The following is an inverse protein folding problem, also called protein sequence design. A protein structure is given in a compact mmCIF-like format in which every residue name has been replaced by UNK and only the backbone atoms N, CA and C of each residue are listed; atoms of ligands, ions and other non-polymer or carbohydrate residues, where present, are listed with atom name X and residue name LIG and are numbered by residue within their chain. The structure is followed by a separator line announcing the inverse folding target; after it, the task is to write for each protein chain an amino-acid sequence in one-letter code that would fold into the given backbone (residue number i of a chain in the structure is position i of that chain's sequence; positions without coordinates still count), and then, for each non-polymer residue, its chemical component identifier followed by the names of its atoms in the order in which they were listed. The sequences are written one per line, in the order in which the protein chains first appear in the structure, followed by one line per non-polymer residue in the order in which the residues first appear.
data_IF_024577397619
#
_entry.id   IF_024577397619
#
_cell.length_a   1.000
_cell.length_b   1.000
_cell.length_c   1.000
_cell.angle_alpha   90.00
_cell.angle_beta   90.00
_cell.angle_gamma   90.00
#
_symmetry.space_group_name_H-M   'P 1'
#
loop_
_entity.id
_entity.type
_entity.pdbx_description
1 polymer ?
#
# COMPACT_ATOMS: atom_id res chain seq x y z
N UNK A 1 -9.65 12.72 -12.36
CA UNK A 1 -8.31 12.54 -11.84
C UNK A 1 -8.46 11.41 -11.40
N UNK A 2 -7.99 10.46 -12.25
CA UNK A 2 -8.01 9.16 -12.11
C UNK A 2 -7.26 8.44 -11.06
N UNK A 3 -6.04 9.15 -10.98
CA UNK A 3 -4.19 8.73 -10.24
C UNK A 3 -4.99 8.75 -8.81
N UNK A 4 -5.24 9.89 -8.17
CA UNK A 4 -4.96 9.88 -6.78
C UNK A 4 -6.00 9.02 -6.02
N UNK A 5 -5.53 8.13 -4.63
CA UNK A 5 -6.15 8.28 -3.86
C UNK A 5 -7.16 9.34 -3.00
N UNK A 6 -8.81 8.16 -2.57
CA UNK A 6 -9.52 9.19 -1.87
C UNK A 6 -8.97 9.58 -0.33
N UNK A 7 -8.90 10.77 -0.32
CA UNK A 7 -8.39 11.20 0.98
C UNK A 7 -8.53 10.33 2.35
N UNK A 8 -10.02 9.86 2.58
CA UNK A 8 -10.06 9.62 3.57
C UNK A 8 -10.37 7.78 3.37
N UNK A 9 -10.20 7.76 2.50
CA UNK A 9 -10.86 5.98 2.26
C UNK A 9 -10.50 4.31 3.16
N UNK A 10 -9.54 4.91 4.18
CA UNK A 10 -9.51 4.50 5.48
C UNK A 10 -10.48 4.77 6.09
N UNK A 11 -11.34 5.41 6.23
CA UNK A 11 -12.47 5.83 7.17
C UNK A 11 -13.31 5.23 6.48
N UNK A 12 -13.95 5.85 5.69
CA UNK A 12 -15.24 6.00 4.70
C UNK A 12 -15.15 4.50 3.88
N UNK A 13 -14.11 4.26 3.47
CA UNK A 13 -14.36 2.87 2.63
C UNK A 13 -14.21 1.72 2.97
N UNK A 14 -13.18 1.51 3.91
CA UNK A 14 -12.33 0.19 4.48
C UNK A 14 -13.29 -0.15 6.04
N UNK A 15 -13.15 -1.09 5.98
CA UNK A 15 -13.84 -2.01 7.39
C UNK A 15 -13.21 -2.86 8.25
N UNK A 16 -12.21 -3.61 7.85
CA UNK A 16 -11.16 -4.01 7.98
C UNK A 16 -9.70 -4.12 8.09
N UNK A 17 -9.64 -2.90 7.35
CA UNK A 17 -8.18 -2.33 7.29
C UNK A 17 -8.11 -1.27 8.09
N UNK A 18 -7.30 -0.36 8.53
CA UNK A 18 -6.91 1.11 9.32
C UNK A 18 -5.72 1.12 8.68
N UNK A 19 -5.71 3.05 9.21
CA UNK A 19 -4.52 3.54 8.85
C UNK A 19 -3.39 3.17 9.87
N UNK A 20 -3.67 2.68 11.16
CA UNK A 20 -2.37 2.03 11.85
C UNK A 20 -1.60 0.48 10.84
N UNK A 21 -2.83 -0.13 10.63
CA UNK A 21 -1.87 -1.19 9.80
C UNK A 21 -1.29 -0.98 8.84
N UNK A 22 -2.03 0.16 7.91
CA UNK A 22 -1.44 1.03 6.60
C UNK A 22 0.35 1.33 7.01
N UNK A 23 0.20 1.84 7.84
CA UNK A 23 1.91 2.71 8.49
C UNK A 23 2.44 1.58 8.73
N UNK A 24 2.06 0.38 9.90
CA UNK A 24 3.22 -0.87 9.98
C UNK A 24 3.41 -1.98 8.63
N UNK A 25 2.12 -1.72 7.61
CA UNK A 25 2.72 -2.51 6.15
C UNK A 25 3.88 -1.77 5.53
N UNK A 26 3.70 -0.10 5.42
CA UNK A 26 4.45 0.70 4.91
C UNK A 26 5.99 0.70 5.75
N UNK A 27 6.10 0.56 6.93
CA UNK A 27 7.46 0.14 7.53
C UNK A 27 7.82 -1.05 6.91
N UNK A 28 7.08 -2.12 7.28
CA UNK A 28 7.91 -3.20 6.80
C UNK A 28 8.27 -2.93 5.28
N UNK A 29 7.37 -2.76 4.62
CA UNK A 29 7.75 -2.56 2.96
C UNK A 29 9.56 -1.38 2.78
N UNK A 30 9.22 -0.94 3.68
CA UNK A 30 10.91 0.15 3.31
C UNK A 30 11.95 -1.15 4.10
N UNK A 31 11.64 -1.62 5.34
CA UNK A 31 13.21 -2.43 5.25
C UNK A 31 13.38 -3.82 4.36
N UNK A 32 11.84 -3.96 3.49
CA UNK A 32 11.98 -4.78 2.22
C UNK A 32 12.80 -4.34 1.16
N UNK A 33 12.57 -3.00 0.76
CA UNK A 33 13.12 -2.19 -0.19
C UNK A 33 14.49 -2.07 -0.12
N UNK A 34 15.18 -1.68 1.05
CA UNK A 34 16.37 -1.91 1.89
C UNK A 34 17.05 -3.06 1.49
N UNK A 35 16.77 -4.06 2.19
CA UNK A 35 17.24 -5.52 1.57
C UNK A 35 17.43 -6.07 0.58
N UNK A 36 16.70 -5.63 -0.07
CA UNK A 36 16.60 -6.06 -2.19
C UNK A 36 17.40 -5.17 -2.54
N UNK A 37 17.78 -4.10 -2.25
CA UNK A 37 18.83 -2.56 -2.51
C UNK A 37 17.62 -2.01 -3.50
N UNK A 38 16.22 -1.78 -3.98
CA UNK A 38 15.52 -1.31 -4.74
C UNK A 38 15.69 0.12 -4.92
N UNK A 39 14.96 1.10 -5.56
CA UNK A 39 15.53 2.06 -5.92
C UNK A 39 13.96 2.99 -4.91
N UNK A 40 14.34 4.63 -4.44
CA UNK A 40 13.67 4.89 -3.24
C UNK A 40 12.22 5.20 -4.27
N UNK A 41 12.38 5.08 -5.69
CA UNK A 41 10.94 5.88 -6.42
C UNK A 41 10.23 4.05 -6.99
N UNK A 42 10.46 3.12 -6.85
CA UNK A 42 9.96 1.92 -6.43
C UNK A 42 8.80 1.75 -4.93
N UNK A 43 9.99 1.72 -4.36
CA UNK A 43 8.80 2.25 -3.16
C UNK A 43 7.76 3.49 -2.58
N UNK A 44 7.81 4.68 -3.44
CA UNK A 44 7.02 5.65 -3.93
C UNK A 44 5.67 5.16 -4.25
N UNK A 45 6.57 4.28 -5.46
CA UNK A 45 5.51 3.71 -6.74
C UNK A 45 4.62 2.84 -5.88
N UNK A 46 4.93 1.99 -5.01
CA UNK A 46 4.65 0.76 -4.15
C UNK A 46 3.36 1.53 -3.61
N UNK A 47 3.60 2.88 -2.64
CA UNK A 47 2.58 3.23 -1.77
C UNK A 47 1.25 3.79 -2.72
N UNK A 48 2.02 4.34 -3.48
CA UNK A 48 1.02 5.24 -4.50
C UNK A 48 -0.12 3.93 -5.62
N UNK A 49 -0.22 2.70 -5.22
CA UNK A 49 -0.48 1.22 -6.15
C UNK A 49 -1.66 1.15 -5.05
N UNK A 50 -0.54 1.06 -3.74
CA UNK A 50 -0.94 0.31 -2.13
C UNK A 50 -2.54 1.76 -2.12
N UNK A 51 -2.37 2.94 -2.01
CA UNK A 51 -3.34 3.35 -1.58
C UNK A 51 -4.56 3.83 -2.66
N UNK A 52 -4.04 3.59 -4.03
CA UNK A 52 -4.73 3.68 -5.34
C UNK A 52 -6.11 2.35 -5.22
N UNK A 53 -5.15 1.03 -4.45
CA UNK A 53 -6.49 0.20 -4.48
C UNK A 53 -7.20 -0.19 -3.48
N UNK A 54 -7.11 0.36 -2.59
CA UNK A 54 -7.55 0.26 -1.08
C UNK A 54 -8.63 1.59 -1.27
N UNK A 55 -8.42 2.57 -2.25
CA UNK A 55 -9.10 4.20 -1.96
C UNK A 55 -10.48 3.43 -3.35
N UNK A 56 -10.48 1.93 -3.77
CA UNK A 56 -11.49 1.50 -4.94
C UNK A 56 -11.81 -0.02 -4.45
N UNK A 57 -11.04 -0.66 -3.28
CA UNK A 57 -11.09 -1.99 -3.15
C UNK A 57 -11.19 -2.32 -1.55
N UNK A 58 -12.30 -3.00 -1.14
CA UNK A 58 -12.13 -3.22 0.28
C UNK A 58 -11.50 -4.80 0.32
N UNK A 59 -10.55 -4.38 1.54
CA UNK A 59 -9.80 -5.58 2.06
C UNK A 59 -9.67 -6.18 2.59
N UNK A 60 -9.74 -7.42 3.22
CA UNK A 60 -9.70 -7.86 4.52
C UNK A 60 -8.16 -8.00 4.77
N UNK A 61 -7.74 -7.97 6.50
CA UNK A 61 -6.41 -7.39 6.50
C UNK A 61 -5.53 -8.45 6.29
N UNK A 62 -6.10 -9.76 6.21
CA UNK A 62 -5.21 -10.86 6.18
C UNK A 62 -4.45 -10.94 4.79
N UNK A 63 -5.29 -10.07 3.44
CA UNK A 63 -4.22 -10.29 2.60
C UNK A 63 -3.45 -8.71 2.00
N UNK A 64 -3.34 -7.53 3.33
CA UNK A 64 -2.86 -6.43 3.51
C UNK A 64 -1.29 -6.32 2.70
N UNK A 65 -0.87 -7.69 3.36
CA UNK A 65 0.47 -7.81 3.16
C UNK A 65 1.21 -8.52 1.58
N UNK A 66 0.38 -9.06 1.28
CA UNK A 66 0.32 -9.79 -0.01
C UNK A 66 -0.34 -8.65 -1.17
N UNK A 67 -1.05 -7.79 -0.65
CA UNK A 67 -1.30 -6.78 -1.34
C UNK A 67 -0.03 -5.60 -1.78
N UNK A 68 0.37 -5.46 -0.49
CA UNK A 68 2.08 -4.52 -0.25
C UNK A 68 2.93 -5.26 -1.43
N UNK A 69 3.49 -6.60 -1.25
CA UNK A 69 4.07 -7.35 -1.49
C UNK A 69 4.08 -7.11 -3.42
N UNK A 70 2.54 -7.76 -4.08
CA UNK A 70 2.54 -7.39 -5.52
C UNK A 70 2.43 -6.02 -5.91
N UNK A 71 2.46 -4.85 -4.61
CA UNK A 71 2.69 -3.56 -5.43
C UNK A 71 3.87 -3.21 -5.34
N UNK A 72 4.93 -4.07 -4.57
CA UNK A 72 6.29 -4.06 -4.71
C UNK A 72 6.80 -5.09 -6.19
N UNK A 73 6.50 -5.87 -6.38
CA UNK A 73 6.49 -6.42 -7.40
C UNK A 73 6.27 -5.75 -8.59
N UNK A 74 4.96 -5.08 -8.87
CA UNK A 74 4.86 -4.17 -10.45
C UNK A 74 5.42 -2.56 -10.52
N UNK A 75 5.93 -2.68 -9.37
CA UNK A 75 6.80 -0.84 -9.47
C UNK A 75 8.34 -1.50 -9.36
N UNK A 76 8.36 -2.35 -9.35
CA UNK A 76 10.15 -2.78 -9.51
C UNK A 76 10.24 -2.74 -11.30
#
# INVERSE_FOLDING_TARGET
NKRRPSPNYMESFQHDVNANMRSILVDWLVEVAEEYKLLPDTLHLTIAYLDRFLSSNALYRQKLQLLGVSCMLIAS
#
